data_IF_961035189826
#
_entry.id   IF_961035189826
#
_cell.length_a   1.000
_cell.length_b   1.000
_cell.length_c   1.000
_cell.angle_alpha   90.00
_cell.angle_beta   90.00
_cell.angle_gamma   90.00
#
_symmetry.space_group_name_H-M   'P 1'
#
loop_
_entity.id
_entity.type
_entity.pdbx_description
1 polymer ?
#
# COMPACT_ATOMS: atom_id res chain seq x y z
N UNK A 1 18.07 82.75 5.16
CA UNK A 1 19.35 82.18 5.77
C UNK A 1 18.67 80.89 5.91
N UNK A 2 19.11 79.92 5.12
CA UNK A 2 19.02 78.25 5.70
C UNK A 2 19.08 77.47 4.09
N UNK A 3 20.16 76.67 4.21
CA UNK A 3 20.81 75.81 2.75
C UNK A 3 20.16 74.58 3.47
N UNK A 4 19.44 74.09 2.12
CA UNK A 4 18.50 72.61 1.81
C UNK A 4 19.60 71.63 0.73
N UNK A 5 20.63 70.66 1.17
CA UNK A 5 21.23 69.76 0.53
C UNK A 5 20.43 69.22 -0.39
N UNK A 6 20.80 69.02 -1.31
CA UNK A 6 20.57 68.36 -2.27
C UNK A 6 21.20 66.64 -2.27
N UNK A 7 20.19 65.61 -1.64
CA UNK A 7 20.94 63.93 -2.04
C UNK A 7 20.61 63.64 -2.82
N UNK A 8 21.55 63.03 -3.73
CA UNK A 8 21.66 62.54 -5.39
C UNK A 8 21.81 60.54 -4.05
N UNK A 9 20.32 60.05 -4.91
CA UNK A 9 20.57 58.42 -4.30
C UNK A 9 21.09 57.81 -5.99
N UNK A 10 22.01 56.88 -5.79
CA UNK A 10 23.08 56.44 -6.49
C UNK A 10 22.57 55.04 -6.30
N UNK A 11 21.19 54.38 -7.22
CA UNK A 11 20.91 53.23 -7.33
C UNK A 11 22.25 52.63 -8.46
N UNK A 12 22.91 51.64 -7.37
CA UNK A 12 23.96 50.58 -8.20
C UNK A 12 22.68 49.43 -8.14
N UNK A 13 22.67 49.27 -9.68
CA UNK A 13 22.32 47.62 -10.24
C UNK A 13 23.37 46.93 -10.12
N UNK A 14 23.28 46.11 -9.26
CA UNK A 14 24.12 44.90 -9.31
C UNK A 14 23.46 43.88 -10.60
N UNK A 15 23.80 44.02 -11.63
CA UNK A 15 23.85 42.56 -12.81
C UNK A 15 24.33 41.53 -11.94
N UNK A 16 23.96 40.63 -11.20
CA UNK A 16 24.92 38.96 -11.06
C UNK A 16 25.15 38.41 -12.39
N UNK A 17 26.01 38.10 -12.82
CA UNK A 17 26.33 37.54 -13.85
C UNK A 17 26.27 35.71 -13.34
N UNK A 18 24.96 35.64 -13.96
CA UNK A 18 24.37 34.02 -13.66
C UNK A 18 25.63 33.21 -14.63
N UNK A 19 26.58 32.39 -14.14
CA UNK A 19 27.43 31.73 -14.84
C UNK A 19 26.47 30.96 -15.54
N UNK A 20 27.34 30.45 -17.08
CA UNK A 20 26.69 29.60 -18.00
C UNK A 20 26.29 27.98 -16.72
N UNK A 21 27.44 27.62 -16.05
CA UNK A 21 27.29 26.92 -15.36
C UNK A 21 26.03 26.30 -14.33
N UNK A 22 25.97 27.61 -13.50
CA UNK A 22 24.44 27.90 -12.94
C UNK A 22 23.42 27.58 -13.41
N UNK A 23 23.32 28.18 -15.32
CA UNK A 23 22.28 27.76 -16.10
C UNK A 23 21.84 26.10 -16.44
N UNK A 24 23.39 25.29 -16.50
CA UNK A 24 22.87 24.33 -17.00
C UNK A 24 22.89 23.35 -15.62
N UNK A 25 23.09 23.58 -14.64
CA UNK A 25 22.63 22.88 -13.12
C UNK A 25 20.94 23.34 -12.70
N UNK A 26 20.67 24.51 -13.14
CA UNK A 26 18.89 24.97 -13.03
C UNK A 26 18.49 23.80 -14.35
N UNK A 27 18.83 24.04 -15.27
CA UNK A 27 18.33 22.99 -16.09
C UNK A 27 18.20 21.52 -15.95
N UNK A 28 19.22 21.18 -15.99
CA UNK A 28 19.42 19.46 -15.23
C UNK A 28 18.33 19.38 -14.24
N UNK A 29 18.25 20.23 -13.29
CA UNK A 29 17.29 20.20 -11.70
C UNK A 29 15.90 19.95 -12.41
N UNK A 30 15.64 20.61 -13.35
CA UNK A 30 14.45 21.14 -13.84
C UNK A 30 13.90 19.86 -14.64
N UNK A 31 14.82 19.06 -15.74
CA UNK A 31 14.59 18.09 -16.29
C UNK A 31 14.23 16.84 -15.64
N UNK A 32 15.21 16.58 -14.32
CA UNK A 32 14.91 15.54 -13.58
C UNK A 32 13.95 15.51 -12.87
N UNK A 33 13.35 16.65 -12.35
CA UNK A 33 12.33 16.78 -11.83
C UNK A 33 10.78 16.81 -12.46
N UNK A 34 10.85 16.88 -13.89
CA UNK A 34 9.79 16.80 -14.45
C UNK A 34 9.81 15.52 -15.00
N UNK A 35 10.89 15.00 -15.28
CA UNK A 35 11.23 13.10 -15.32
C UNK A 35 10.80 12.64 -14.14
N UNK A 36 11.02 12.95 -13.22
CA UNK A 36 10.15 12.19 -11.80
C UNK A 36 9.12 12.14 -11.35
N UNK A 37 8.76 13.58 -11.95
CA UNK A 37 7.41 13.95 -11.98
C UNK A 37 6.05 12.68 -12.73
N UNK A 38 6.44 12.68 -13.55
CA UNK A 38 6.23 11.96 -15.26
C UNK A 38 6.40 10.65 -14.86
N UNK A 39 6.81 10.41 -13.95
CA UNK A 39 7.38 8.69 -13.69
C UNK A 39 6.67 8.30 -12.33
N UNK A 40 6.17 9.28 -11.58
CA UNK A 40 5.15 9.02 -10.49
C UNK A 40 3.87 9.29 -11.16
N UNK A 41 3.38 9.85 -11.90
CA UNK A 41 2.08 10.13 -12.09
C UNK A 41 1.57 9.22 -13.08
N UNK A 42 2.84 8.19 -13.90
CA UNK A 42 2.52 7.09 -14.36
C UNK A 42 2.72 5.90 -13.54
N UNK A 43 3.22 5.60 -12.80
CA UNK A 43 2.83 4.64 -11.35
C UNK A 43 1.65 4.83 -10.74
N UNK A 44 1.70 6.04 -10.56
CA UNK A 44 -0.03 6.33 -9.73
C UNK A 44 -1.21 5.93 -10.80
N UNK A 45 -1.15 6.09 -12.05
CA UNK A 45 -2.07 5.72 -13.04
C UNK A 45 -1.97 3.84 -13.36
N UNK A 46 -0.63 3.40 -12.98
CA UNK A 46 -0.64 2.03 -13.24
C UNK A 46 -1.24 1.45 -11.98
N UNK A 47 -0.92 1.97 -10.51
CA UNK A 47 -1.20 1.45 -9.57
C UNK A 47 -2.89 1.46 -10.05
N UNK A 48 -3.65 2.69 -9.78
CA UNK A 48 -5.14 3.23 -10.16
C UNK A 48 -5.91 1.97 -11.06
N UNK A 49 -5.08 2.21 -12.36
CA UNK A 49 -5.86 0.73 -13.01
C UNK A 49 -5.83 -0.48 -12.62
N UNK A 50 -4.71 -0.99 -12.05
CA UNK A 50 -4.63 -2.37 -11.37
C UNK A 50 -5.10 -2.39 -9.99
N UNK A 51 -5.88 -1.32 -9.13
CA UNK A 51 -6.09 -1.93 -7.98
C UNK A 51 -7.67 -2.31 -7.56
N UNK A 52 -7.60 -3.09 -6.44
CA UNK A 52 -8.60 -4.30 -6.53
C UNK A 52 -10.33 -2.92 -6.15
N UNK A 53 -10.71 -3.77 -6.19
CA UNK A 53 -12.50 -3.41 -5.40
C UNK A 53 -12.44 -4.37 -4.16
N UNK A 54 -12.37 -3.62 -2.70
CA UNK A 54 -11.87 -4.24 -1.49
C UNK A 54 -12.94 -4.38 -0.96
N UNK A 55 -13.41 -5.55 -0.39
CA UNK A 55 -14.46 -6.45 0.50
C UNK A 55 -13.97 -6.45 1.98
N UNK A 56 -14.39 -5.14 3.05
CA UNK A 56 -14.03 -5.80 4.19
C UNK A 56 -15.01 -6.18 5.33
N UNK A 57 -15.54 -7.75 5.76
CA UNK A 57 -16.01 -7.73 6.47
C UNK A 57 -15.99 -7.24 7.66
N UNK A 58 -16.62 -7.35 8.57
CA UNK A 58 -17.13 -5.67 9.53
C UNK A 58 -18.03 -6.68 10.96
N UNK A 59 -17.36 -6.95 11.82
CA UNK A 59 -18.05 -7.90 12.97
C UNK A 59 -18.35 -6.32 13.83
N UNK A 60 -19.47 -6.45 14.56
CA UNK A 60 -20.18 -5.07 15.11
C UNK A 60 -20.40 -5.74 16.77
N UNK A 61 -19.94 -6.46 17.47
CA UNK A 61 -19.89 -7.38 18.48
C UNK A 61 -18.32 -7.45 19.26
N UNK A 62 -18.56 -7.43 20.53
CA UNK A 62 -17.83 -7.27 21.28
C UNK A 62 -17.32 -5.41 22.05
N UNK A 63 -16.16 -5.93 23.19
CA UNK A 63 -16.01 -3.84 23.12
C UNK A 63 -14.97 -3.66 22.11
N UNK A 64 -14.22 -4.47 21.35
CA UNK A 64 -12.92 -4.27 20.91
C UNK A 64 -13.33 -3.46 19.59
N UNK A 65 -14.56 -4.12 18.84
CA UNK A 65 -14.96 -3.90 17.70
C UNK A 65 -15.49 -2.69 17.09
N UNK A 66 -15.85 -2.16 18.24
CA UNK A 66 -16.34 -0.48 18.12
C UNK A 66 -17.40 -0.51 16.99
N UNK A 67 -18.63 -1.60 17.74
CA UNK A 67 -19.49 -1.74 16.20
C UNK A 67 -19.43 -1.82 14.84
N UNK A 68 -18.27 -1.84 14.74
CA UNK A 68 -17.42 -2.68 13.49
C UNK A 68 -16.62 -1.34 13.55
N UNK A 69 -16.48 -0.35 13.69
CA UNK A 69 -15.51 0.57 13.42
C UNK A 69 -13.92 0.10 13.38
N UNK A 70 -13.85 -1.05 14.29
CA UNK A 70 -12.77 -1.14 14.23
C UNK A 70 -12.02 -2.24 13.36
N UNK A 71 -12.53 -2.66 12.14
CA UNK A 71 -12.45 -3.21 10.98
C UNK A 71 -11.82 -2.42 9.78
N UNK A 72 -12.32 -0.69 10.15
CA UNK A 72 -12.65 -0.37 8.86
C UNK A 72 -11.23 0.14 8.50
N UNK A 73 -10.77 0.54 7.14
CA UNK A 73 -9.35 1.06 6.71
C UNK A 73 -9.21 1.99 6.36
N UNK A 74 -8.22 2.45 7.63
CA UNK A 74 -7.49 3.59 7.69
C UNK A 74 -6.23 4.36 7.05
N UNK A 75 -5.97 5.13 7.25
CA UNK A 75 -4.44 5.81 7.23
C UNK A 75 -3.68 5.56 9.10
N UNK A 76 -2.75 5.02 8.55
CA UNK A 76 -1.85 5.15 9.48
C UNK A 76 -1.63 5.84 10.94
N UNK A 77 -1.93 7.03 10.22
CA UNK A 77 -1.41 8.36 10.95
C UNK A 77 -2.99 9.19 10.77
N UNK A 78 -4.13 8.12 11.01
CA UNK A 78 -5.60 8.87 10.93
C UNK A 78 -6.22 9.74 12.39
N UNK A 79 -5.07 9.70 13.61
CA UNK A 79 -5.63 10.22 14.21
C UNK A 79 -4.28 11.51 14.12
N UNK A 80 -3.59 11.93 12.77
CA UNK A 80 -2.75 12.89 12.86
C UNK A 80 -1.51 13.24 13.09
N UNK A 81 -0.92 12.23 14.06
CA UNK A 81 0.68 12.57 14.41
C UNK A 81 1.34 10.66 14.01
N UNK A 82 2.51 10.46 14.11
CA UNK A 82 2.69 9.41 13.95
C UNK A 82 3.27 8.29 14.85
N UNK A 83 2.46 8.14 16.23
CA UNK A 83 2.49 7.34 16.94
C UNK A 83 1.58 6.38 17.27
N UNK A 84 2.28 5.09 16.79
CA UNK A 84 1.73 3.77 16.57
C UNK A 84 1.15 3.19 17.62
N UNK A 85 1.32 3.60 19.17
CA UNK A 85 0.97 3.35 20.76
C UNK A 85 -0.01 3.48 20.91
N UNK A 86 -1.13 4.43 19.83
CA UNK A 86 -2.21 5.31 20.60
C UNK A 86 -3.12 5.23 19.81
N UNK A 87 -3.52 4.22 18.49
CA UNK A 87 -3.83 3.66 17.30
C UNK A 87 -4.92 3.23 17.82
N UNK A 88 -5.12 1.89 18.61
CA UNK A 88 -5.90 1.35 19.56
C UNK A 88 -6.94 2.36 20.39
N UNK A 89 -6.53 3.10 21.06
CA UNK A 89 -7.15 4.10 21.95
C UNK A 89 -8.10 4.90 20.60
N UNK A 90 -7.02 5.86 19.89
CA UNK A 90 -7.51 6.80 19.43
C UNK A 90 -8.83 6.74 18.30
N UNK A 91 -8.95 5.06 17.59
CA UNK A 91 -9.87 4.65 16.90
C UNK A 91 -11.15 4.80 17.12
N UNK A 92 -11.04 4.53 18.50
CA UNK A 92 -12.51 4.91 20.05
C UNK A 92 -13.12 6.07 20.01
N UNK A 93 -12.03 7.35 19.38
CA UNK A 93 -12.68 8.64 19.06
C UNK A 93 -13.66 8.92 18.09
N UNK A 94 -14.73 9.29 18.46
CA UNK A 94 -15.88 9.62 17.12
C UNK A 94 -15.50 10.44 16.14
N UNK A 95 -14.84 11.65 16.81
CA UNK A 95 -14.24 12.69 15.77
C UNK A 95 -13.17 12.25 15.17
N UNK A 96 -12.42 10.74 15.14
CA UNK A 96 -11.32 10.23 14.56
C UNK A 96 -12.44 9.48 13.51
N UNK A 97 -12.46 9.55 12.16
CA UNK A 97 -13.42 8.93 11.43
C UNK A 97 -12.57 7.50 10.77
N UNK A 98 -11.10 7.82 10.53
CA UNK A 98 -10.54 6.57 9.86
C UNK A 98 -10.70 6.96 8.23
N UNK A 99 -9.98 7.94 7.55
CA UNK A 99 -10.37 8.25 6.34
C UNK A 99 -9.43 6.97 5.74
N UNK A 100 -9.90 6.31 4.69
CA UNK A 100 -9.54 4.91 3.96
C UNK A 100 -8.58 5.31 2.87
N UNK A 101 -7.24 4.52 2.89
CA UNK A 101 -6.20 4.30 1.45
C UNK A 101 -5.97 2.74 1.53
N UNK A 102 -5.02 2.76 0.21
CA UNK A 102 -4.31 2.11 0.04
C UNK A 102 -2.68 2.56 0.21
N UNK A 103 -2.51 1.73 0.34
CA UNK A 103 -0.52 2.41 0.49
C UNK A 103 -0.19 1.74 -0.65
N UNK A 104 0.38 1.78 -1.36
CA UNK A 104 1.15 1.17 -2.95
C UNK A 104 2.50 2.00 -3.01
N UNK A 105 3.04 0.56 -3.61
CA UNK A 105 4.01 0.71 -4.17
C UNK A 105 4.52 -0.20 -5.64
N UNK A 106 5.25 0.06 -6.42
CA UNK A 106 5.72 -0.67 -7.58
C UNK A 106 7.18 -0.87 -7.56
N UNK A 107 7.48 -2.11 -8.25
CA UNK A 107 8.33 -2.73 -8.66
C UNK A 107 8.65 -3.35 -9.91
N UNK A 108 9.28 -3.06 -10.94
CA UNK A 108 9.63 -3.01 -12.48
C UNK A 108 10.57 -3.87 -13.17
N UNK A 109 10.40 -4.65 -14.11
CA UNK A 109 11.46 -5.20 -14.44
C UNK A 109 10.92 -5.16 -16.09
N UNK A 110 11.70 -5.78 -17.29
CA UNK A 110 11.77 -5.02 -18.02
C UNK A 110 10.41 -5.99 -18.99
N UNK A 111 9.94 -6.72 -18.23
CA UNK A 111 8.57 -7.69 -18.43
C UNK A 111 7.40 -7.46 -17.94
N UNK A 112 7.70 -7.36 -16.91
CA UNK A 112 6.37 -6.79 -15.57
C UNK A 112 6.16 -5.76 -14.83
N UNK A 113 5.21 -5.48 -14.22
CA UNK A 113 4.86 -4.70 -13.26
C UNK A 113 4.77 -5.69 -11.92
N UNK A 114 5.15 -5.29 -10.94
CA UNK A 114 4.91 -5.78 -9.56
C UNK A 114 3.89 -4.78 -8.57
N UNK A 115 2.69 -4.50 -8.06
CA UNK A 115 2.21 -3.52 -7.47
C UNK A 115 1.71 -4.03 -6.11
N UNK A 116 2.26 -3.54 -5.23
CA UNK A 116 1.70 -4.10 -3.87
C UNK A 116 0.59 -2.97 -3.32
N UNK A 117 -0.66 -3.47 -2.62
CA UNK A 117 -1.28 -2.70 -2.22
C UNK A 117 -1.59 -3.21 -0.72
N UNK A 118 -1.58 -2.12 0.38
CA UNK A 118 -1.53 -2.84 1.53
C UNK A 118 -2.93 -1.65 2.40
N UNK A 119 -3.52 -2.19 3.29
CA UNK A 119 -4.96 -1.95 4.04
C UNK A 119 -4.07 -2.00 5.28
N UNK A 120 -4.53 -0.87 6.02
CA UNK A 120 -4.37 -0.94 7.52
C UNK A 120 -5.64 -0.71 8.54
N UNK A 121 -5.32 -1.49 9.50
CA UNK A 121 -6.61 -0.78 10.26
C UNK A 121 -6.08 -0.58 11.88
N UNK A 122 -6.80 -0.39 12.43
CA UNK A 122 -6.17 0.45 13.57
C UNK A 122 -5.91 -0.45 14.92
N UNK A 123 -6.67 -1.31 14.83
CA UNK A 123 -6.66 -2.63 15.60
C UNK A 123 -6.84 -4.14 14.87
N UNK A 124 -5.94 -5.00 15.17
CA UNK A 124 -6.13 -6.64 14.74
C UNK A 124 -6.86 -7.13 16.47
N UNK A 125 -8.30 -7.16 16.65
CA UNK A 125 -9.34 -7.27 17.50
C UNK A 125 -9.47 -8.94 17.66
N UNK A 126 -10.39 -9.51 18.85
CA UNK A 126 -11.74 -10.34 18.79
C UNK A 126 -12.47 -9.87 19.91
N UNK A 127 -13.58 -10.57 19.91
CA UNK A 127 -14.52 -10.96 21.46
C UNK A 127 -14.20 -12.15 21.65
N UNK A 128 -13.78 -12.88 21.25
CA UNK A 128 -13.29 -14.28 22.42
C UNK A 128 -12.16 -14.17 23.27
N UNK A 129 -13.01 -13.86 24.51
CA UNK A 129 -12.67 -13.13 25.52
C UNK A 129 -10.79 -14.09 26.01
N UNK A 130 -10.57 -15.22 26.06
CA UNK A 130 -9.30 -16.21 25.78
C UNK A 130 -8.54 -16.03 24.91
N UNK A 131 -8.93 -15.55 24.07
CA UNK A 131 -8.25 -14.99 22.56
C UNK A 131 -7.35 -13.20 22.79
N UNK A 132 -7.82 -13.12 23.53
CA UNK A 132 -7.31 -11.74 23.68
C UNK A 132 -5.99 -11.81 23.65
N UNK A 133 -5.50 -12.53 24.58
CA UNK A 133 -3.83 -12.37 25.02
C UNK A 133 -3.03 -13.30 23.92
N UNK A 134 -3.78 -13.58 22.68
CA UNK A 134 -3.13 -14.71 21.85
C UNK A 134 -2.55 -13.75 20.28
N UNK A 135 -3.78 -13.30 19.99
CA UNK A 135 -3.06 -12.55 18.42
C UNK A 135 -3.90 -11.53 18.63
N UNK A 136 -4.69 -10.67 19.43
CA UNK A 136 -5.10 -9.21 19.08
C UNK A 136 -3.65 -8.39 19.26
N UNK A 137 -3.92 -7.49 18.73
CA UNK A 137 -2.70 -6.37 18.61
C UNK A 137 -3.06 -5.11 18.03
N UNK A 138 -2.59 -3.82 18.54
CA UNK A 138 -3.38 -2.57 17.88
C UNK A 138 -2.03 -2.56 16.57
N UNK A 139 -2.56 -1.84 15.76
CA UNK A 139 -2.45 -1.77 14.25
C UNK A 139 -2.35 -3.02 13.73
N UNK A 140 -2.65 -3.23 12.56
CA UNK A 140 -3.08 -4.39 11.62
C UNK A 140 -2.61 -3.90 10.29
N UNK A 141 -1.84 -4.51 9.05
CA UNK A 141 -1.78 -4.09 7.92
C UNK A 141 -1.48 -5.28 7.20
N UNK A 142 -2.42 -5.57 6.37
CA UNK A 142 -2.44 -6.90 5.25
C UNK A 142 -2.29 -6.45 3.94
N UNK A 143 -2.10 -7.28 2.76
CA UNK A 143 -1.50 -6.52 1.56
C UNK A 143 -1.90 -8.04 0.78
N UNK A 144 -1.66 -7.12 -0.61
CA UNK A 144 -1.96 -7.99 -1.94
C UNK A 144 -0.98 -7.54 -3.26
N UNK A 145 -0.15 -7.96 -3.39
CA UNK A 145 1.06 -8.18 -4.80
C UNK A 145 0.10 -8.68 -5.83
N UNK A 146 -0.04 -7.54 -7.10
CA UNK A 146 -0.03 -7.87 -8.19
C UNK A 146 0.47 -7.84 -8.95
N UNK A 147 0.77 -8.86 -9.69
CA UNK A 147 1.38 -9.41 -10.98
C UNK A 147 1.10 -9.15 -12.68
N UNK A 148 1.68 -8.00 -12.75
CA UNK A 148 0.83 -7.27 -14.48
C UNK A 148 2.34 -7.23 -15.30
N UNK A 149 2.00 -8.49 -16.48
CA UNK A 149 2.79 -8.45 -17.59
C UNK A 149 2.82 -7.45 -18.21
N UNK A 150 3.57 -6.45 -19.09
CA UNK A 150 3.35 -5.70 -19.94
C UNK A 150 2.83 -6.37 -21.80
N UNK A 151 2.48 -6.00 -22.48
CA UNK A 151 1.67 -6.60 -23.54
C UNK A 151 1.43 -5.12 -24.78
N UNK A 152 2.70 -4.59 -24.38
CA UNK A 152 2.31 -3.50 -25.35
C UNK A 152 1.17 -2.10 -25.11
N UNK A 153 0.21 -2.71 -24.07
CA UNK A 153 -0.75 -1.75 -23.65
C UNK A 153 -0.13 -0.76 -22.48
N UNK A 154 -0.70 0.41 -22.64
CA UNK A 154 -0.13 1.26 -21.26
C UNK A 154 0.12 0.61 -20.27
N UNK A 155 -0.97 0.02 -19.48
CA UNK A 155 -0.76 -0.15 -18.35
C UNK A 155 0.02 -2.17 -17.67
N UNK A 156 -0.09 -2.79 -19.20
CA UNK A 156 -0.15 -4.78 -19.42
C UNK A 156 -1.57 -4.95 -18.80
N UNK A 157 -0.98 -6.18 -18.69
CA UNK A 157 -2.35 -6.97 -18.36
C UNK A 157 -2.45 -7.86 -17.04
N UNK A 158 -3.05 -7.75 -15.96
CA UNK A 158 -2.66 -8.46 -14.74
C UNK A 158 -3.05 -10.10 -14.88
N UNK A 159 -1.98 -10.78 -14.39
CA UNK A 159 -2.10 -12.08 -14.34
C UNK A 159 -2.64 -12.79 -13.33
N UNK A 160 -2.28 -12.15 -11.86
CA UNK A 160 -2.81 -12.95 -11.10
C UNK A 160 -2.05 -11.58 -9.86
N UNK A 161 -2.24 -12.45 -8.24
CA UNK A 161 -2.21 -11.83 -6.87
C UNK A 161 -1.45 -12.75 -6.47
N UNK A 162 -1.16 -12.09 -5.06
CA UNK A 162 -0.56 -13.10 -4.17
C UNK A 162 -0.82 -12.15 -3.34
N UNK A 163 -1.94 -12.75 -2.28
CA UNK A 163 -2.42 -12.22 -0.60
C UNK A 163 -1.78 -12.38 0.93
N UNK A 164 -1.69 -11.69 1.37
CA UNK A 164 -1.15 -11.50 2.88
C UNK A 164 -2.50 -12.03 3.70
N UNK A 165 -2.27 -13.29 4.43
CA UNK A 165 -3.44 -13.83 5.28
C UNK A 165 -2.45 -14.23 6.85
N UNK A 166 -2.52 -12.66 7.44
CA UNK A 166 -1.89 -13.05 8.72
C UNK A 166 0.03 -13.49 8.51
N UNK A 167 0.31 -14.34 8.36
CA UNK A 167 1.54 -14.89 8.49
C UNK A 167 1.60 -15.97 7.37
N UNK A 168 0.79 -16.24 6.49
CA UNK A 168 0.69 -17.36 5.25
C UNK A 168 0.41 -16.21 4.03
N UNK A 169 0.79 -16.48 2.95
CA UNK A 169 0.40 -16.46 1.10
C UNK A 169 -0.46 -17.05 0.60
N UNK A 170 -1.15 -16.60 -0.41
CA UNK A 170 -2.07 -16.80 -1.09
C UNK A 170 -1.80 -16.74 -2.24
N UNK A 171 -1.93 -17.76 -3.37
CA UNK A 171 -1.15 -17.18 -4.86
C UNK A 171 -2.81 -17.34 -5.22
N UNK A 172 -3.07 -16.93 -6.56
CA UNK A 172 -4.51 -16.65 -7.11
C UNK A 172 -4.29 -16.29 -8.31
N UNK A 173 -4.58 -16.80 -9.41
CA UNK A 173 -4.87 -16.25 -11.21
C UNK A 173 -5.96 -15.62 -12.09
N UNK A 174 -5.60 -14.89 -12.93
CA UNK A 174 -6.92 -14.29 -13.58
C UNK A 174 -7.04 -15.84 -14.22
N UNK A 175 -8.41 -16.15 -15.14
CA UNK A 175 -9.32 -17.31 -15.65
C UNK A 175 -8.38 -17.45 -16.82
N UNK A 176 -7.94 -16.66 -17.89
CA UNK A 176 -6.81 -16.42 -18.90
C UNK A 176 -5.55 -16.11 -18.72
N UNK A 177 -4.99 -15.86 -17.38
CA UNK A 177 -3.94 -15.73 -17.22
C UNK A 177 -2.59 -16.83 -18.09
N UNK A 178 -3.16 -17.70 -18.08
CA UNK A 178 -1.82 -19.23 -18.15
C UNK A 178 -1.08 -19.35 -17.39
N UNK A 179 -1.33 -18.87 -16.20
CA UNK A 179 -0.43 -19.19 -15.00
C UNK A 179 -0.99 -20.42 -14.32
N UNK A 180 0.37 -21.12 -14.15
CA UNK A 180 0.22 -22.36 -13.26
C UNK A 180 0.60 -22.77 -12.02
N UNK A 181 0.98 -23.89 -11.27
CA UNK A 181 1.47 -23.62 -10.06
C UNK A 181 3.31 -23.96 -10.24
N UNK A 182 3.83 -23.32 -9.70
CA UNK A 182 4.91 -22.99 -9.55
C UNK A 182 5.64 -24.19 -8.11
N UNK A 183 6.46 -23.88 -7.65
CA UNK A 183 7.00 -24.38 -6.33
C UNK A 183 5.63 -24.38 -4.99
N UNK A 184 4.64 -23.26 -5.42
CA UNK A 184 3.26 -23.24 -4.71
C UNK A 184 2.28 -23.72 -5.51
N UNK A 185 1.41 -23.70 -4.37
CA UNK A 185 -0.26 -24.13 -4.76
C UNK A 185 -0.84 -22.95 -5.44
N UNK A 186 -2.05 -22.74 -6.85
CA UNK A 186 -2.83 -21.43 -7.28
C UNK A 186 -3.78 -21.94 -6.46
N UNK A 187 -4.28 -21.38 -5.15
CA UNK A 187 -5.63 -21.24 -4.46
C UNK A 187 -6.70 -21.30 -5.20
N UNK A 188 -6.59 -20.59 -6.32
CA UNK A 188 -7.95 -20.33 -6.55
C UNK A 188 -7.73 -19.38 -8.26
N UNK A 189 -9.23 -19.23 -8.28
CA UNK A 189 -9.11 -18.08 -9.93
C UNK A 189 -9.93 -16.78 -9.42
N UNK A 190 -9.38 -15.68 -9.87
CA UNK A 190 -9.90 -14.50 -9.74
C UNK A 190 -10.93 -14.23 -10.00
N UNK A 191 -11.56 -13.31 -9.23
CA UNK A 191 -13.09 -12.53 -9.90
C UNK A 191 -13.14 -11.27 -10.54
N UNK A 192 -13.58 -10.55 -11.33
CA UNK A 192 -13.85 -9.15 -11.81
C UNK A 192 -14.67 -8.42 -11.53
N UNK A 193 -15.27 -6.77 -11.16
CA UNK A 193 -15.94 -6.30 -11.44
C UNK A 193 -16.12 -4.97 -12.20
N UNK A 194 -16.74 -4.86 -12.86
CA UNK A 194 -16.53 -3.60 -13.77
C UNK A 194 -17.08 -2.54 -12.62
N UNK A 195 -15.74 -0.92 -13.28
CA UNK A 195 -15.32 -0.34 -12.28
C UNK A 195 -15.21 1.31 -13.38
N UNK A 196 -16.49 1.94 -13.69
CA UNK A 196 -15.93 2.95 -14.89
C UNK A 196 -15.27 2.18 -15.59
N UNK A 197 -16.03 1.08 -16.48
CA UNK A 197 -14.91 0.84 -17.67
C UNK A 197 -13.77 0.30 -17.35
N UNK A 198 -12.94 0.19 -16.26
CA UNK A 198 -11.96 -0.41 -15.68
C UNK A 198 -12.29 -2.16 -15.11
N UNK A 199 -12.19 -3.41 -15.50
CA UNK A 199 -12.06 -4.39 -14.96
C UNK A 199 -11.20 -4.62 -13.75
N UNK A 200 -11.45 -4.89 -12.25
CA UNK A 200 -10.74 -4.41 -11.39
C UNK A 200 -10.97 -6.03 -10.56
N UNK A 201 -9.84 -6.65 -10.18
CA UNK A 201 -9.96 -7.88 -9.47
C UNK A 201 -10.56 -7.52 -8.08
N UNK A 202 -11.41 -8.68 -7.92
CA UNK A 202 -11.89 -8.41 -5.80
C UNK A 202 -11.14 -9.39 -5.24
N UNK A 203 -11.00 -8.58 -3.99
CA UNK A 203 -10.61 -9.15 -2.75
C UNK A 203 -11.11 -8.83 -1.64
N UNK A 204 -10.65 -9.81 -0.51
CA UNK A 204 -11.53 -9.63 0.43
C UNK A 204 -11.10 -9.85 1.92
N UNK A 205 -11.05 -9.05 2.98
CA UNK A 205 -10.29 -9.20 4.09
C UNK A 205 -12.06 -9.70 5.07
N UNK A 206 -11.38 -11.05 6.07
CA UNK A 206 -12.46 -10.99 7.52
C UNK A 206 -12.48 -9.86 7.97
N UNK A 207 -13.27 -10.00 9.02
CA UNK A 207 -12.95 -9.33 9.98
C UNK A 207 -12.03 -9.25 10.70
N UNK A 208 -11.76 -8.61 12.07
CA UNK A 208 -11.23 -8.98 13.44
C UNK A 208 -9.46 -9.32 12.87
N UNK A 209 -8.88 -9.92 12.08
CA UNK A 209 -7.56 -10.42 11.80
C UNK A 209 -7.06 -9.76 10.79
N UNK A 210 -8.33 -8.77 9.78
CA UNK A 210 -8.01 -8.68 8.29
C UNK A 210 -7.53 -9.58 7.32
N UNK A 211 -6.98 -10.58 7.70
CA UNK A 211 -6.48 -11.62 6.24
C UNK A 211 -7.21 -11.61 5.17
N UNK A 212 -6.36 -11.16 4.05
CA UNK A 212 -6.54 -10.96 2.68
C UNK A 212 -6.90 -12.11 1.59
N UNK A 213 -7.98 -12.48 1.14
CA UNK A 213 -8.11 -13.45 0.21
C UNK A 213 -8.88 -13.42 -1.16
N UNK A 214 -8.62 -13.84 -2.14
CA UNK A 214 -9.53 -13.80 -3.18
C UNK A 214 -11.01 -13.54 -2.72
N UNK A 215 -11.73 -12.65 -3.19
CA UNK A 215 -13.34 -12.57 -3.43
C UNK A 215 -13.85 -13.85 -3.16
N UNK A 216 -13.47 -14.49 -4.54
CA UNK A 216 -13.98 -16.09 -4.44
C UNK A 216 -13.57 -16.94 -3.95
N UNK A 217 -12.74 -16.95 -2.67
CA UNK A 217 -12.49 -17.69 -1.80
C UNK A 217 -13.43 -17.29 -0.52
N UNK A 218 -12.62 -16.30 -0.37
CA UNK A 218 -13.19 -15.54 0.77
C UNK A 218 -14.38 -14.37 0.58
N UNK A 219 -15.52 -14.78 1.07
CA UNK A 219 -16.74 -13.71 0.83
C UNK A 219 -17.19 -13.24 2.20
N UNK A 220 -16.85 -12.00 2.49
CA UNK A 220 -17.43 -11.52 4.31
C UNK A 220 -18.44 -12.02 4.37
N UNK A 221 -18.95 -12.39 5.50
CA UNK A 221 -19.65 -13.06 6.25
C UNK A 221 -21.22 -11.95 6.17
N UNK A 222 -22.28 -12.87 6.81
CA UNK A 222 -23.55 -11.96 6.31
C UNK A 222 -23.57 -10.90 5.44
N UNK A 223 -24.20 -9.77 6.01
CA UNK A 223 -24.48 -8.27 5.16
C UNK A 223 -23.82 -7.36 6.07
N UNK A 224 -22.86 -7.61 7.15
CA UNK A 224 -21.97 -6.02 7.82
C UNK A 224 -20.46 -6.52 6.99
N UNK A 225 -20.79 -5.99 5.77
CA UNK A 225 -19.14 -5.97 5.67
C UNK A 225 -19.31 -4.30 4.36
N UNK A 226 -18.10 -3.51 4.16
CA UNK A 226 -17.75 -2.43 3.63
C UNK A 226 -17.37 -2.91 2.15
N UNK A 227 -17.87 -2.14 1.09
CA UNK A 227 -17.07 -2.20 0.19
C UNK A 227 -16.56 -1.09 -0.43
N UNK A 228 -15.30 -1.13 -0.53
CA UNK A 228 -14.07 0.31 -1.03
C UNK A 228 -13.52 0.01 -2.68
N UNK A 229 -13.80 0.99 -3.14
CA UNK A 229 -13.14 1.02 -4.88
C UNK A 229 -11.85 2.49 -4.21
N UNK A 230 -10.94 1.89 -5.26
CA UNK A 230 -9.65 2.73 -5.67
C UNK A 230 -10.12 4.58 -6.05
N UNK A 231 -9.31 5.45 -5.85
CA UNK A 231 -9.46 6.54 -5.66
C UNK A 231 -7.84 7.15 -5.97
N UNK A 232 -7.94 7.90 -6.60
CA UNK A 232 -6.06 9.08 -6.85
C UNK A 232 -6.66 10.19 -6.20
N UNK A 233 -7.83 10.50 -5.74
CA UNK A 233 -7.92 12.27 -4.90
C UNK A 233 -8.43 11.78 -3.59
N UNK A 234 -9.34 10.92 -3.48
CA UNK A 234 -10.75 11.07 -2.76
C UNK A 234 -10.05 10.16 -1.33
N UNK A 235 -10.62 9.93 -0.02
CA UNK A 235 -10.22 9.35 0.91
C UNK A 235 -11.49 9.59 1.73
N UNK A 236 -12.14 8.58 1.73
CA UNK A 236 -13.68 8.33 2.44
C UNK A 236 -13.31 7.38 3.77
N UNK A 237 -14.25 7.83 4.48
CA UNK A 237 -14.67 6.63 5.46
C UNK A 237 -16.50 6.37 5.58
N UNK A 238 -16.32 5.14 6.13
CA UNK A 238 -17.66 4.11 5.87
C UNK A 238 -18.95 5.43 6.82
N UNK A 239 -19.57 5.11 5.99
CA UNK A 239 -21.42 5.61 6.68
C UNK A 239 -21.48 5.02 7.97
N UNK A 240 -21.67 3.57 7.16
CA UNK A 240 -21.89 2.52 8.41
C UNK A 240 -21.09 1.22 7.68
N UNK A 241 -21.35 0.08 8.78
CA UNK A 241 -20.87 -1.10 8.09
C UNK A 241 -21.96 -2.11 7.13
N UNK A 242 -22.63 -0.97 6.51
CA UNK A 242 -23.44 -1.45 5.81
C UNK A 242 -22.84 -0.63 3.93
N UNK A 243 -21.99 0.36 4.26
CA UNK A 243 -21.78 0.88 3.57
C UNK A 243 -20.82 0.61 1.89
N UNK A 244 -21.52 0.10 0.99
CA UNK A 244 -21.24 -0.49 -0.59
C UNK A 244 -20.51 0.27 -1.76
N UNK A 245 -19.83 1.69 -1.12
CA UNK A 245 -19.12 2.58 -2.23
C UNK A 245 -18.79 3.32 -1.40
N UNK A 246 -17.45 3.40 -0.64
CA UNK A 246 -16.30 4.18 -0.01
C UNK A 246 -15.10 4.11 -1.10
N UNK A 247 -14.39 5.19 -0.78
CA UNK A 247 -13.39 5.68 -1.62
C UNK A 247 -12.16 5.65 -0.74
N UNK A 248 -11.40 4.49 -0.92
CA UNK A 248 -9.50 4.58 -0.71
C UNK A 248 -9.17 5.58 -1.58
N UNK A 249 -8.41 6.36 -1.07
CA UNK A 249 -6.82 7.30 -1.92
C UNK A 249 -5.72 6.07 -1.84
N UNK A 250 -5.44 6.11 -3.23
CA UNK A 250 -4.46 5.26 -3.36
C UNK A 250 -2.77 6.32 -2.68
N UNK A 251 -1.85 5.81 -2.05
CA UNK A 251 -1.32 6.57 -1.60
C UNK A 251 0.60 5.99 -1.77
N UNK A 252 1.21 6.83 -2.05
CA UNK A 252 2.70 5.75 -2.29
C UNK A 252 3.48 5.99 -1.32
N UNK A 253 3.68 4.71 -1.12
CA UNK A 253 4.89 4.38 0.35
C UNK A 253 5.65 5.14 0.02
N UNK A 254 6.38 5.27 -0.99
CA UNK A 254 7.96 6.28 -1.46
C UNK A 254 7.34 7.89 -1.48
N UNK A 255 6.20 8.05 -1.46
CA UNK A 255 6.10 9.79 -1.29
C UNK A 255 6.99 10.34 -0.28
N UNK A 256 7.31 11.68 -0.76
CA UNK A 256 8.08 12.36 0.81
C UNK A 256 7.32 12.28 1.69
N UNK A 257 8.30 11.97 2.72
CA UNK A 257 7.76 12.04 4.57
C UNK A 257 6.62 10.92 4.38
N UNK A 258 6.10 9.97 3.44
CA UNK A 258 5.50 8.41 3.47
C UNK A 258 6.30 7.22 4.10
N UNK A 259 5.38 6.45 4.03
CA UNK A 259 5.61 5.30 5.10
C UNK A 259 7.29 4.98 4.92
N UNK A 260 8.43 4.68 3.83
CA UNK A 260 9.08 4.56 3.80
C UNK A 260 10.14 5.36 4.42
N UNK A 261 9.95 6.36 4.40
CA UNK A 261 10.73 8.00 4.71
C UNK A 261 10.62 7.52 6.72
N UNK A 262 9.65 7.15 6.93
CA UNK A 262 9.65 7.06 8.49
C UNK A 262 9.45 5.92 8.79
N UNK A 263 10.39 4.63 7.86
CA UNK A 263 11.03 3.27 8.30
C UNK A 263 11.87 3.58 9.84
N UNK A 264 12.76 4.37 9.82
CA UNK A 264 13.78 4.69 10.95
C UNK A 264 12.80 5.44 12.14
N UNK A 265 11.47 6.44 12.16
CA UNK A 265 10.55 6.46 13.07
C UNK A 265 10.53 5.47 14.19
N UNK A 266 11.19 5.56 15.25
CA UNK A 266 10.88 4.94 16.50
C UNK A 266 9.51 4.84 17.29
N UNK A 267 8.66 6.28 16.82
CA UNK A 267 7.34 6.14 17.43
C UNK A 267 6.32 5.31 16.71
N UNK A 268 6.58 5.17 15.86
CA UNK A 268 5.90 4.61 14.03
C UNK A 268 6.08 3.09 14.33
N UNK A 269 7.57 2.55 14.13
CA UNK A 269 7.66 1.46 13.93
C UNK A 269 9.08 1.07 14.66
N UNK A 270 8.94 -0.34 15.12
CA UNK A 270 10.17 -0.92 15.70
C UNK A 270 11.18 -1.61 14.71
N UNK A 271 12.31 -2.02 15.16
CA UNK A 271 13.60 -2.00 14.38
C UNK A 271 13.02 -2.11 12.72
N UNK A 272 12.49 -1.15 12.44
CA UNK A 272 12.22 -0.51 11.01
C UNK A 272 11.25 -1.46 10.44
N UNK A 273 10.77 -1.98 10.89
CA UNK A 273 10.05 -3.58 10.16
C UNK A 273 8.36 -3.81 10.39
N UNK A 274 8.65 -3.29 12.03
CA UNK A 274 6.55 -3.81 12.46
C UNK A 274 6.19 -2.52 13.09
N UNK A 275 4.71 -2.06 12.70
CA UNK A 275 4.29 -0.75 13.86
C UNK A 275 4.81 -1.07 15.37
N UNK A 276 4.96 -0.08 15.76
CA UNK A 276 4.95 -0.03 17.36
C UNK A 276 3.56 -0.29 18.22
N UNK A 277 3.11 -1.00 18.99
CA UNK A 277 2.12 -0.86 19.92
C UNK A 277 2.38 -0.73 20.97
N UNK A 278 0.87 -0.24 21.78
CA UNK A 278 1.01 -0.67 23.28
C UNK A 278 -0.29 -1.49 23.82
N UNK A 279 -0.65 -2.16 22.83
CA UNK A 279 -2.15 -3.09 22.94
C UNK A 279 -1.94 -4.87 22.58
N UNK A 280 -1.82 -5.55 23.14
CA UNK A 280 -2.28 -6.69 22.36
C UNK A 280 -0.68 -7.52 22.17
N UNK A 281 -0.35 -8.73 21.92
CA UNK A 281 0.77 -9.38 22.11
C UNK A 281 0.75 -9.94 20.53
N UNK A 282 0.00 -10.24 19.27
CA UNK A 282 0.57 -9.92 18.06
C UNK A 282 1.51 -8.98 17.25
N UNK A 283 2.00 -8.91 15.81
CA UNK A 283 2.36 -7.55 15.55
C UNK A 283 2.37 -7.37 13.96
N UNK A 284 2.13 -6.23 13.55
CA UNK A 284 1.50 -5.83 12.43
C UNK A 284 3.16 -5.31 12.05
N UNK A 285 3.32 -6.06 10.59
CA UNK A 285 4.59 -6.17 10.02
C UNK A 285 4.37 -4.63 8.64
N UNK A 286 5.11 -4.21 8.31
CA UNK A 286 4.93 -2.96 7.38
C UNK A 286 5.67 -4.07 5.90
N UNK A 287 5.42 -3.69 4.97
CA UNK A 287 4.83 -4.52 3.79
C UNK A 287 6.35 -5.22 2.92
N UNK A 288 7.48 -4.60 3.84
CA UNK A 288 9.16 -5.34 3.61
C UNK A 288 9.06 -6.04 4.61
N UNK A 289 8.44 -6.60 5.47
CA UNK A 289 8.69 -7.36 6.74
C UNK A 289 7.63 -8.54 6.50
N UNK A 290 6.69 -8.53 5.51
CA UNK A 290 5.92 -9.59 5.22
C UNK A 290 6.40 -10.81 5.01
N UNK A 291 5.88 -12.03 5.63
CA UNK A 291 6.79 -13.61 4.70
C UNK A 291 5.55 -14.50 5.12
N UNK A 292 5.88 -15.02 4.14
CA UNK A 292 5.09 -16.76 4.42
C UNK A 292 6.22 -17.68 5.04
N UNK A 293 5.17 -18.40 6.22
CA UNK A 293 5.62 -18.81 7.08
C UNK A 293 6.10 -19.69 7.29
N UNK A 294 5.61 -20.37 5.99
CA UNK A 294 6.11 -21.97 5.57
C UNK A 294 6.94 -22.04 3.96
N UNK A 295 6.48 -21.10 3.11
CA UNK A 295 7.52 -21.06 1.84
C UNK A 295 8.50 -21.44 2.01
N UNK A 296 9.64 -21.23 3.13
CA UNK A 296 11.08 -22.54 2.78
C UNK A 296 12.08 -21.62 3.13
N UNK A 297 12.55 -20.69 3.95
CA UNK A 297 14.03 -19.97 3.37
C UNK A 297 15.05 -20.81 3.01
N UNK A 298 14.63 -22.03 3.03
CA UNK A 298 16.01 -23.01 1.82
C UNK A 298 15.60 -22.88 0.14
N UNK A 299 14.49 -21.94 0.28
CA UNK A 299 14.89 -21.42 -1.75
C UNK A 299 15.20 -20.02 -1.79
N UNK A 300 15.50 -19.58 -0.47
CA UNK A 300 15.49 -17.99 -0.56
C UNK A 300 14.57 -16.63 -0.09
N UNK A 301 13.38 -17.32 -0.41
CA UNK A 301 11.64 -16.82 0.20
C UNK A 301 11.95 -16.20 1.67
N UNK A 302 12.21 -14.82 1.62
CA UNK A 302 12.55 -14.28 2.94
C UNK A 302 11.64 -13.31 3.51
N UNK A 303 11.54 -12.91 4.69
CA UNK A 303 10.70 -11.72 4.99
C UNK A 303 10.92 -10.49 4.17
N UNK A 304 10.34 -10.03 3.96
CA UNK A 304 9.95 -8.74 2.75
C UNK A 304 10.47 -8.91 1.14
N UNK A 305 9.77 -10.64 0.70
CA UNK A 305 10.21 -10.80 -0.40
C UNK A 305 9.05 -10.13 -1.80
N UNK A 306 7.63 -9.99 -0.74
CA UNK A 306 6.67 -9.26 -1.87
C UNK A 306 6.98 -8.09 -2.07
N UNK A 307 8.22 -7.18 -1.67
CA UNK A 307 8.65 -5.69 -1.50
C UNK A 307 9.45 -5.47 -2.36
N UNK A 308 11.23 -6.13 -1.68
CA UNK A 308 12.38 -6.34 -2.28
C UNK A 308 12.78 -7.07 -3.38
N UNK A 309 12.02 -8.18 -3.86
CA UNK A 309 12.29 -9.44 -4.08
C UNK A 309 10.86 -9.61 -5.57
N UNK A 310 10.09 -8.80 -5.55
CA UNK A 310 8.61 -9.74 -5.79
C UNK A 310 8.91 -10.69 -7.41
N UNK A 311 9.99 -10.28 -8.15
CA UNK A 311 10.09 -10.55 -9.42
C UNK A 311 10.65 -12.06 -9.01
N UNK A 312 11.13 -12.60 -8.23
CA UNK A 312 12.01 -13.86 -7.50
C UNK A 312 10.85 -14.44 -6.75
N UNK A 313 10.11 -14.16 -5.88
CA UNK A 313 8.58 -14.91 -5.18
C UNK A 313 7.83 -15.25 -6.35
N UNK A 314 7.48 -14.23 -6.95
CA UNK A 314 6.52 -14.89 -8.40
C UNK A 314 7.23 -15.82 -9.25
N UNK A 315 8.61 -15.69 -9.44
CA UNK A 315 8.55 -16.94 -9.92
C UNK A 315 8.83 -18.55 -9.32
N UNK A 316 8.64 -18.09 -7.96
CA UNK A 316 8.30 -19.30 -7.48
C UNK A 316 7.01 -19.65 -7.04
N UNK A 317 6.27 -19.05 -7.49
CA UNK A 317 4.61 -19.10 -6.75
C UNK A 317 4.07 -19.78 -8.20
N UNK A 318 4.97 -19.17 -8.96
CA UNK A 318 3.87 -19.52 -10.58
C UNK A 318 4.34 -19.80 -11.50
N UNK A 319 4.72 -20.59 -12.03
CA UNK A 319 5.00 -21.25 -13.59
C UNK A 319 3.83 -20.79 -14.35
N UNK A 320 4.39 -20.39 -15.86
CA UNK A 320 3.78 -19.99 -17.15
C UNK A 320 3.58 -18.51 -16.61
N UNK A 321 4.73 -18.25 -16.50
CA UNK A 321 4.54 -16.40 -16.85
C UNK A 321 5.38 -15.74 -18.27
N UNK A 322 5.75 -16.82 -19.32
CA UNK A 322 6.21 -16.82 -20.46
C UNK A 322 7.44 -15.61 -20.71
N UNK A 323 7.90 -14.63 -21.21
CA UNK A 323 9.12 -13.68 -21.04
C UNK A 323 8.64 -13.51 -19.45
N UNK A 324 9.75 -13.70 -19.08
CA UNK A 324 9.62 -12.99 -17.44
C UNK A 324 11.32 -12.82 -17.07
N UNK A 325 11.37 -11.37 -16.32
CA UNK A 325 13.08 -10.99 -15.78
C UNK A 325 12.84 -11.42 -15.21
N UNK A 326 13.94 -11.12 -13.85
CA UNK A 326 14.22 -11.01 -12.32
C UNK A 326 14.75 -9.82 -12.31
N UNK A 327 15.37 -9.11 -13.62
CA UNK A 327 16.50 -8.05 -13.27
C UNK A 327 15.44 -6.56 -13.17
N UNK A 328 14.97 -5.85 -12.14
CA UNK A 328 14.73 -4.96 -12.03
C UNK A 328 15.32 -3.42 -13.01
N UNK A 329 14.27 -2.51 -13.61
CA UNK A 329 14.28 -1.02 -14.08
C UNK A 329 13.89 -0.38 -12.81
N UNK A 330 13.35 -0.40 -12.42
CA UNK A 330 13.11 0.19 -11.39
C UNK A 330 12.73 -0.67 -10.16
N UNK A 331 13.23 -0.34 -8.93
CA UNK A 331 12.87 -1.08 -7.57
C UNK A 331 13.58 0.21 -6.14
N UNK A 332 12.69 1.24 -5.98
CA UNK A 332 12.85 1.61 -4.68
C UNK A 332 13.38 1.37 -3.89
N UNK A 333 13.08 -0.19 -3.12
CA UNK A 333 13.74 -0.56 -2.23
C UNK A 333 14.99 -1.05 -2.22
N UNK A 334 15.28 -1.12 -3.40
CA UNK A 334 16.92 -1.37 -3.46
C UNK A 334 17.36 0.08 -4.02
N UNK A 335 17.00 1.57 -4.31
CA UNK A 335 17.92 2.29 -4.31
C UNK A 335 17.94 1.87 -6.35
N UNK A 336 17.30 1.05 -7.04
CA UNK A 336 17.21 1.45 -8.32
C UNK A 336 16.27 2.20 -8.88
N UNK A 337 16.46 3.48 -9.70
CA UNK A 337 15.39 4.54 -10.07
C UNK A 337 15.64 4.62 -11.71
#
# INVERSE_FOLDING_TARGET
>A
MKKTQLLFALSVLLYSCQTSDDLFLEKRVEEDLITTNKNQNFYLDLAYRHAPIHYQDVDNTGSHGLSGKADYITRYDFDGDLNARNNWNNISNSSRKGKAVSYYSVVETSTHYFITYAFFHPRDWTDVWFLYRIDEHENDLEGVLTVVKKDNSTYGKALGIVTVFHSDFYSYKASNSGLTNGNENIDGTLTTKNDNGINRFKTSAEAKGHGIKAHAKLQPGGNDYVVYYPSKTTSEHPSNIYDRNVKYKLVNIFDRGGMWDQRFNTNLFSNAKSFRKSYGNGTANAPWNWDDKNDGGGQGLLAGGLAYYPAHLVDQYFDGLGRFSKTYSYNPYLGIQ
#
